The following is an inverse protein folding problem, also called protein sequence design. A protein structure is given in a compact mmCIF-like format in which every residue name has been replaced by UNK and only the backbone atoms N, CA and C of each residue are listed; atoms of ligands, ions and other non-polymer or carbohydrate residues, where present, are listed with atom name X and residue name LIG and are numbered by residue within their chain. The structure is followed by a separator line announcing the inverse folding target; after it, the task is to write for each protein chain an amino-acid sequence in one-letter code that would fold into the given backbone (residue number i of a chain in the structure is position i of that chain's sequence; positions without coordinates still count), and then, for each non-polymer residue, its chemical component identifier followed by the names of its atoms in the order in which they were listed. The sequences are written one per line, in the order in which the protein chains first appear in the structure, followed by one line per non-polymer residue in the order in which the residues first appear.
data_IF_025099697116
#
_entry.id   IF_025099697116
#
_cell.length_a   1.000
_cell.length_b   1.000
_cell.length_c   1.000
_cell.angle_alpha   90.00
_cell.angle_beta   90.00
_cell.angle_gamma   90.00
#
_symmetry.space_group_name_H-M   'P 1'
#
loop_
_entity.id
_entity.type
_entity.pdbx_description
1 polymer ?
#
# COMPACT_ATOMS: atom_id res chain seq x y z
N UNK A 1 13.46 6.89 -27.99
CA UNK A 1 12.40 6.31 -27.07
C UNK A 1 12.82 6.91 -25.74
N UNK A 2 12.04 7.51 -25.12
CA UNK A 2 12.26 8.72 -23.76
C UNK A 2 12.66 7.43 -22.67
N UNK A 3 13.75 7.70 -22.09
CA UNK A 3 14.60 7.47 -20.71
C UNK A 3 13.23 6.66 -19.89
N UNK A 4 12.49 8.10 -19.64
CA UNK A 4 11.66 8.46 -18.63
C UNK A 4 10.65 6.76 -18.62
N UNK A 5 10.50 6.44 -19.80
CA UNK A 5 9.07 5.14 -20.17
C UNK A 5 9.75 4.00 -20.23
N UNK A 6 11.01 3.88 -20.27
CA UNK A 6 11.43 2.35 -20.10
C UNK A 6 12.08 2.34 -18.73
N UNK A 7 12.13 3.28 -17.69
CA UNK A 7 11.74 3.21 -16.03
C UNK A 7 10.38 3.16 -15.73
N UNK A 8 9.80 3.68 -16.21
CA UNK A 8 7.70 3.45 -15.34
C UNK A 8 7.55 2.49 -15.91
N UNK A 9 8.22 1.44 -17.08
CA UNK A 9 7.62 0.14 -17.26
C UNK A 9 7.99 -0.70 -16.62
N UNK A 10 9.73 -0.81 -16.11
CA UNK A 10 10.47 -1.14 -15.22
C UNK A 10 9.31 -1.25 -13.35
N UNK A 11 9.42 -0.10 -13.14
CA UNK A 11 8.45 0.28 -11.89
C UNK A 11 7.05 -0.50 -12.16
N UNK A 12 6.44 -0.60 -12.63
CA UNK A 12 5.37 -1.12 -13.21
C UNK A 12 5.70 -3.02 -13.44
N UNK A 13 6.90 -3.17 -13.78
CA UNK A 13 6.95 -4.78 -13.72
C UNK A 13 7.24 -5.12 -12.10
N UNK A 14 7.71 -4.25 -11.48
CA UNK A 14 7.37 -4.57 -9.56
C UNK A 14 6.31 -4.73 -9.29
N UNK A 15 5.12 -3.94 -9.37
CA UNK A 15 3.40 -4.73 -9.33
C UNK A 15 3.45 -6.60 -9.36
N UNK A 16 4.04 -6.98 -10.74
CA UNK A 16 3.94 -8.40 -10.39
C UNK A 16 4.43 -8.80 -9.29
N UNK A 17 5.81 -8.76 -8.70
CA UNK A 17 6.20 -9.88 -7.64
C UNK A 17 5.30 -9.25 -6.79
N UNK A 18 5.12 -8.41 -6.44
CA UNK A 18 4.56 -7.72 -4.97
C UNK A 18 3.65 -8.06 -4.78
N UNK A 19 2.35 -8.16 -6.47
CA UNK A 19 0.75 -8.72 -6.04
C UNK A 19 1.09 -10.25 -5.64
N UNK A 20 1.88 -10.84 -6.27
CA UNK A 20 2.49 -12.48 -6.16
C UNK A 20 2.56 -13.18 -4.49
N UNK A 21 3.35 -12.09 -4.36
CA UNK A 21 3.86 -11.98 -2.72
C UNK A 21 2.68 -11.38 -1.77
N UNK A 22 2.22 -10.88 -1.83
CA UNK A 22 0.71 -10.03 -1.27
C UNK A 22 0.25 -11.22 -1.50
N UNK A 23 -0.15 -11.67 -2.35
CA UNK A 23 -1.42 -12.82 -2.46
C UNK A 23 -0.79 -14.24 -1.40
N UNK A 24 0.42 -14.04 -1.73
CA UNK A 24 0.91 -15.53 -0.53
C UNK A 24 0.70 -14.96 1.12
N UNK A 25 1.23 -13.86 0.99
CA UNK A 25 1.37 -13.70 2.43
C UNK A 25 0.01 -12.99 3.37
N UNK A 26 -0.98 -12.29 2.99
CA UNK A 26 -2.42 -12.18 3.43
C UNK A 26 -3.22 -13.34 3.13
N UNK A 27 -2.83 -14.50 1.67
CA UNK A 27 -3.87 -15.40 1.60
C UNK A 27 -3.28 -16.89 2.91
N UNK A 28 -2.35 -16.69 2.96
CA UNK A 28 -1.31 -17.88 3.62
C UNK A 28 -2.04 -17.09 5.33
N UNK A 29 -1.91 -15.68 6.03
CA UNK A 29 -2.63 -15.16 6.87
C UNK A 29 -3.98 -15.55 7.26
N UNK A 30 -5.17 -15.22 6.18
CA UNK A 30 -6.55 -15.73 6.28
C UNK A 30 -6.30 -17.16 6.68
N UNK A 31 -6.14 -18.13 5.43
CA UNK A 31 -5.87 -19.64 5.31
C UNK A 31 -5.44 -20.32 6.81
N UNK A 32 -3.90 -19.97 7.20
CA UNK A 32 -3.32 -20.49 8.19
C UNK A 32 -3.60 -19.88 9.84
N UNK A 33 -4.88 -20.15 11.15
CA UNK A 33 -5.29 -20.09 11.48
C UNK A 33 -3.92 -20.17 12.98
N UNK A 34 -2.94 -21.05 12.78
CA UNK A 34 -2.15 -21.14 13.38
C UNK A 34 -0.83 -20.41 13.34
N UNK A 35 -0.47 -19.34 12.38
CA UNK A 35 0.14 -18.34 11.75
C UNK A 35 0.09 -17.50 12.71
N UNK A 36 -0.34 -16.64 13.45
CA UNK A 36 -0.72 -15.67 14.49
C UNK A 36 -0.70 -16.41 16.17
N UNK A 37 0.42 -16.67 16.80
CA UNK A 37 0.51 -17.13 18.29
C UNK A 37 0.19 -15.83 19.23
N UNK A 38 -0.14 -15.08 18.44
CA UNK A 38 -0.44 -13.34 19.59
C UNK A 38 -1.45 -13.37 20.35
N UNK A 39 -1.91 -12.53 21.06
CA UNK A 39 -2.98 -12.15 21.43
C UNK A 39 -4.53 -12.48 20.43
N UNK A 40 -5.90 -12.94 20.99
CA UNK A 40 -6.63 -13.30 19.82
C UNK A 40 -7.13 -11.36 19.00
N UNK A 41 -7.12 -10.42 20.64
CA UNK A 41 -7.49 -9.51 19.81
C UNK A 41 -6.31 -8.58 18.71
N UNK A 42 -5.11 -8.60 18.35
CA UNK A 42 -4.70 -8.86 17.53
C UNK A 42 -4.14 -9.67 16.22
N UNK A 43 -4.81 -11.00 16.66
CA UNK A 43 -4.62 -11.69 15.32
C UNK A 43 -6.24 -11.23 14.57
N UNK A 44 -7.11 -11.16 15.40
CA UNK A 44 -8.15 -10.97 14.37
C UNK A 44 -8.30 -9.58 13.89
N UNK A 45 -7.76 -8.40 14.07
CA UNK A 45 -6.86 -7.09 13.47
C UNK A 45 -6.31 -7.45 12.34
N UNK A 46 -5.10 -8.70 12.72
CA UNK A 46 -4.48 -9.20 11.53
C UNK A 46 -4.74 -9.87 10.27
N UNK A 47 -6.28 -10.74 10.54
CA UNK A 47 -7.07 -11.22 9.80
C UNK A 47 -7.74 -10.06 8.81
N UNK A 48 -8.25 -8.94 9.73
CA UNK A 48 -9.02 -8.12 8.79
C UNK A 48 -8.21 -7.50 8.51
N UNK A 49 -6.33 -7.11 8.23
CA UNK A 49 -6.46 -6.53 7.69
C UNK A 49 -5.41 -7.26 6.43
N UNK A 50 -5.40 -8.38 6.40
CA UNK A 50 -4.74 -9.64 5.31
C UNK A 50 -6.37 -9.39 4.38
N UNK A 51 -7.35 -9.46 4.86
CA UNK A 51 -8.55 -9.83 4.13
C UNK A 51 -8.69 -8.21 3.41
N UNK A 52 -8.43 -7.35 3.73
CA UNK A 52 -9.09 -6.27 3.20
C UNK A 52 -7.79 -5.80 1.97
N UNK A 53 -6.49 -6.00 2.81
CA UNK A 53 -5.24 -5.96 1.61
C UNK A 53 -5.42 -7.17 0.26
N UNK A 54 -6.54 -8.00 0.29
CA UNK A 54 -6.25 -9.14 -0.49
C UNK A 54 -7.90 -8.51 -1.32
N UNK A 55 -8.89 -8.18 -1.04
CA UNK A 55 -10.19 -7.72 -1.86
C UNK A 55 -10.07 -6.62 -2.23
N UNK A 56 -9.35 -5.60 -1.62
CA UNK A 56 -9.22 -4.49 -1.87
C UNK A 56 -7.78 -3.74 -2.25
N UNK A 57 -7.08 -3.20 -1.61
CA UNK A 57 -5.71 -3.21 -2.20
C UNK A 57 -5.47 -4.20 -3.39
N UNK A 58 -5.53 -5.64 -3.19
CA UNK A 58 -4.69 -6.27 -4.30
C UNK A 58 -5.27 -5.86 -5.95
N UNK A 59 -6.99 -6.06 -5.78
CA UNK A 59 -7.41 -5.46 -7.07
C UNK A 59 -7.18 -4.12 -7.66
N UNK A 60 -7.15 -2.85 -6.51
CA UNK A 60 -6.64 -1.55 -7.04
C UNK A 60 -5.47 -1.88 -7.27
N UNK A 61 -4.16 -2.34 -6.58
CA UNK A 61 -2.98 -1.91 -7.72
C UNK A 61 -2.81 -2.57 -9.10
N UNK A 62 -3.64 -3.68 -8.67
CA UNK A 62 -3.64 -4.10 -10.49
C UNK A 62 -4.03 -3.35 -11.57
N UNK A 63 -5.32 -2.69 -11.29
CA UNK A 63 -6.46 -1.84 -11.43
C UNK A 63 -5.20 -1.02 -12.45
N UNK A 64 -4.70 0.03 -11.41
CA UNK A 64 -4.09 1.32 -11.34
C UNK A 64 -2.63 1.02 -11.84
N UNK A 65 -2.00 -0.23 -11.69
CA UNK A 65 -0.87 -0.69 -12.70
C UNK A 65 -1.22 -0.39 -14.48
N UNK A 66 -2.33 -1.22 -14.83
CA UNK A 66 -2.85 -1.08 -15.73
C UNK A 66 -3.18 -0.03 -16.80
N UNK A 67 -3.88 1.39 -15.50
CA UNK A 67 -4.14 2.33 -15.94
C UNK A 67 -3.17 3.50 -15.86
N UNK A 68 -2.04 3.31 -15.50
CA UNK A 68 -0.75 3.69 -15.20
C UNK A 68 0.00 3.46 -16.33
N UNK A 69 -0.11 2.34 -17.01
CA UNK A 69 0.41 1.53 -17.95
C UNK A 69 -0.15 2.93 -19.47
N UNK A 70 -1.24 3.23 -19.35
CA UNK A 70 -1.86 3.96 -20.56
C UNK A 70 -1.62 5.56 -20.07
N UNK A 71 -0.84 5.75 -19.40
CA UNK A 71 -0.46 7.43 -19.18
C UNK A 71 -1.43 8.26 -18.12
N UNK A 72 -2.27 7.25 -17.19
CA UNK A 72 -2.71 8.14 -16.51
C UNK A 72 -2.29 8.51 -15.15
N UNK A 73 -1.85 9.73 -14.83
CA UNK A 73 -1.07 10.64 -14.31
C UNK A 73 -2.56 9.93 -13.01
N UNK A 74 -3.67 10.13 -12.55
CA UNK A 74 -4.06 9.98 -11.04
C UNK A 74 -4.18 8.19 -11.05
N UNK A 75 -4.17 7.64 -12.22
CA UNK A 75 -3.84 6.18 -11.35
C UNK A 75 -2.90 5.87 -10.77
N UNK A 76 -1.19 6.61 -11.13
CA UNK A 76 -0.06 6.47 -10.90
C UNK A 76 -0.13 7.06 -9.32
N UNK A 77 -0.81 8.06 -9.09
CA UNK A 77 -1.26 8.52 -7.55
C UNK A 77 -1.49 7.62 -6.89
N UNK A 78 -2.92 6.97 -7.16
CA UNK A 78 -3.94 5.62 -6.43
C UNK A 78 -2.30 4.40 -6.45
N UNK A 79 -1.83 4.09 -7.43
CA UNK A 79 -0.88 2.86 -7.54
C UNK A 79 0.03 3.30 -6.29
N UNK A 80 0.80 4.64 -6.46
CA UNK A 80 1.81 4.74 -4.96
C UNK A 80 1.03 4.91 -3.91
N UNK A 81 0.22 4.86 -3.75
CA UNK A 81 -0.75 5.17 -2.21
C UNK A 81 -1.08 3.56 -1.94
N UNK A 82 -1.36 2.73 -2.93
CA UNK A 82 -1.48 1.29 -2.44
C UNK A 82 0.01 0.67 -2.45
N UNK A 83 1.03 0.92 -2.89
CA UNK A 83 2.42 0.83 -2.04
C UNK A 83 2.82 1.43 -1.28
N UNK A 84 2.49 2.29 -1.10
CA UNK A 84 2.73 3.40 0.77
C UNK A 84 1.61 2.29 1.58
N UNK A 85 0.61 2.17 1.07
CA UNK A 85 0.34 1.47 2.20
C UNK A 85 0.77 0.17 2.84
N UNK A 86 1.42 -1.46 1.59
CA UNK A 86 2.07 -2.15 1.69
C UNK A 86 3.48 -1.79 2.56
N UNK A 87 4.00 -0.52 2.33
CA UNK A 87 5.40 -0.65 3.11
C UNK A 87 4.72 -0.38 4.58
N UNK A 88 4.00 0.59 4.41
CA UNK A 88 3.10 0.72 6.08
C UNK A 88 2.91 -0.53 7.27
N UNK A 89 1.87 -1.52 6.54
CA UNK A 89 1.72 -3.00 7.02
C UNK A 89 2.29 -4.17 6.67
N UNK A 90 3.50 -4.23 6.03
CA UNK A 90 4.52 -4.72 6.44
C UNK A 90 5.65 -4.27 6.91
N UNK A 91 5.58 -3.24 6.94
CA UNK A 91 6.48 -2.27 8.09
C UNK A 91 6.20 -2.77 9.66
N UNK A 92 5.02 -2.68 9.84
CA UNK A 92 4.10 -3.18 11.54
C UNK A 92 4.33 -4.74 11.50
N UNK A 93 4.70 -5.66 10.15
CA UNK A 93 4.71 -7.44 10.53
C UNK A 93 5.81 -7.39 10.71
N UNK A 94 6.65 -6.74 10.29
CA UNK A 94 7.98 -6.66 9.99
C UNK A 94 8.80 -7.11 11.93
N UNK A 95 8.42 -5.69 12.21
CA UNK A 95 9.21 -4.96 13.54
C UNK A 95 7.77 -5.33 14.94
N UNK A 96 6.94 -5.55 14.68
CA UNK A 96 5.56 -5.95 15.50
C UNK A 96 5.17 -7.27 16.17
N UNK A 97 5.07 -8.30 15.05
CA UNK A 97 4.69 -9.70 15.08
C UNK A 97 5.44 -10.28 15.57
N UNK A 98 5.26 -11.27 16.07
CA UNK A 98 6.24 -12.49 16.87
C UNK A 98 7.11 -13.48 15.28
N UNK A 99 8.24 -13.61 15.49
CA UNK A 99 9.03 -14.66 14.45
C UNK A 99 7.89 -15.36 13.94
N UNK A 100 7.75 -15.84 12.55
CA UNK A 100 7.12 -16.55 11.69
C UNK A 100 7.46 -16.91 10.44
N UNK A 101 7.56 -18.40 10.08
CA UNK A 101 7.65 -18.67 9.02
C UNK A 101 7.99 -18.10 7.81
N UNK A 102 6.54 -16.81 7.33
CA UNK A 102 6.47 -15.85 6.82
C UNK A 102 7.21 -14.87 6.56
N UNK A 103 8.07 -14.98 7.59
CA UNK A 103 8.96 -13.32 7.96
C UNK A 103 9.69 -13.08 6.94
N UNK A 104 10.33 -14.12 5.89
CA UNK A 104 11.25 -13.52 4.64
C UNK A 104 10.10 -13.00 3.44
N UNK A 105 9.01 -13.63 3.73
CA UNK A 105 7.70 -13.31 2.76
C UNK A 105 7.70 -11.74 2.93
N UNK A 106 7.58 -11.01 4.47
CA UNK A 106 7.01 -9.95 4.71
C UNK A 106 8.22 -8.87 3.89
N UNK A 107 9.81 -9.08 4.89
CA UNK A 107 10.75 -8.59 4.36
C UNK A 107 10.92 -8.15 2.59
N UNK A 108 10.92 -9.49 1.77
CA UNK A 108 10.96 -9.24 0.71
C UNK A 108 9.71 -8.33 0.13
N UNK A 109 8.74 -8.17 0.31
CA UNK A 109 7.51 -7.19 0.30
C UNK A 109 7.86 -5.84 0.50
N UNK A 110 8.10 -5.89 2.09
CA UNK A 110 8.94 -4.23 2.33
C UNK A 110 9.67 -3.89 1.30
N UNK A 111 10.79 -4.59 1.50
CA UNK A 111 12.15 -4.39 0.38
C UNK A 111 11.42 -3.76 -1.15
N UNK A 112 10.76 -4.59 -1.46
CA UNK A 112 10.37 -4.55 -3.33
C UNK A 112 9.04 -3.35 -3.12
N UNK A 113 8.02 -3.16 -2.21
CA UNK A 113 7.19 -1.62 -1.97
C UNK A 113 8.13 -0.57 -1.89
N UNK A 114 8.91 -0.43 -1.09
CA UNK A 114 10.14 0.55 -0.79
C UNK A 114 10.43 0.93 -1.67
N UNK A 115 11.53 0.18 -2.48
CA UNK A 115 12.08 0.55 -3.65
C UNK A 115 10.98 1.14 -5.04
N UNK A 116 9.86 0.50 -5.00
CA UNK A 116 8.68 0.95 -5.93
C UNK A 116 7.98 2.02 -5.18
N UNK A 117 8.32 2.30 -4.10
CA UNK A 117 8.10 3.91 -3.81
C UNK A 117 8.99 4.77 -3.78
N UNK A 118 10.20 4.36 -3.78
CA UNK A 118 10.88 5.25 -3.83
C UNK A 118 10.98 5.97 -5.56
N UNK A 119 11.64 4.33 -6.27
CA UNK A 119 11.52 4.73 -7.57
C UNK A 119 10.47 5.36 -8.04
N UNK A 120 9.31 5.16 -8.10
CA UNK A 120 7.79 5.90 -8.27
C UNK A 120 7.82 7.41 -7.87
N UNK A 121 8.46 7.79 -6.87
CA UNK A 121 8.41 8.97 -6.16
C UNK A 121 9.07 10.03 -7.22
N UNK A 122 10.63 9.38 -6.86
CA UNK A 122 11.53 10.06 -7.63
C UNK A 122 11.47 10.51 -9.48
N UNK A 123 10.79 9.21 -9.79
CA UNK A 123 10.20 9.30 -11.44
C UNK A 123 8.96 10.36 -11.79
N UNK A 124 8.36 10.60 -10.43
CA UNK A 124 7.04 11.63 -10.70
C UNK A 124 7.21 13.32 -10.83
N UNK A 125 7.22 13.50 -11.79
CA UNK A 125 7.51 15.09 -12.63
C UNK A 125 6.44 15.67 -11.90
N UNK A 126 7.03 16.18 -10.59
CA UNK A 126 5.90 16.96 -10.09
C UNK A 126 6.04 18.46 -10.31
N UNK A 127 6.68 19.28 -11.55
CA UNK A 127 7.25 20.13 -12.21
C UNK A 127 5.37 20.79 -12.86
N UNK A 128 4.63 19.96 -13.31
CA UNK A 128 3.50 20.04 -14.03
C UNK A 128 1.99 20.40 -12.55
N UNK A 129 2.32 19.84 -11.12
CA UNK A 129 1.65 19.66 -10.30
C UNK A 129 0.79 20.38 -9.88
N UNK A 130 1.18 21.67 -10.03
CA UNK A 130 0.29 22.89 -9.70
C UNK A 130 -1.46 22.68 -10.61
N UNK A 131 -1.01 22.45 -11.61
CA UNK A 131 -2.41 22.46 -12.79
C UNK A 131 -2.83 21.00 -12.37
N UNK A 132 -2.56 19.74 -11.99
CA UNK A 132 -3.37 18.63 -11.59
C UNK A 132 -4.46 18.84 -10.23
N UNK A 133 -3.73 19.43 -9.72
CA UNK A 133 -4.20 19.55 -8.02
C UNK A 133 -5.23 20.82 -8.03
N UNK A 134 -4.99 22.01 -8.88
CA UNK A 134 -5.96 23.46 -8.86
C UNK A 134 -7.49 23.20 -8.65
N UNK A 135 -7.91 22.44 -9.57
CA UNK A 135 -9.39 22.64 -10.10
C UNK A 135 -10.01 20.97 -9.30
N UNK A 136 -10.24 20.17 -8.81
CA UNK A 136 -11.14 18.95 -8.70
C UNK A 136 -10.54 18.34 -7.45
N UNK A 137 -9.33 18.89 -6.51
CA UNK A 137 -9.17 18.36 -5.28
C UNK A 137 -10.21 18.51 -4.10
N UNK A 138 -11.14 17.41 -3.61
CA UNK A 138 -11.93 18.11 -2.46
C UNK A 138 -11.33 18.37 -1.26
N UNK A 139 -10.22 19.41 -1.09
CA UNK A 139 -9.37 19.87 0.33
C UNK A 139 -10.54 19.65 1.29
N UNK A 140 -11.62 20.32 1.49
CA UNK A 140 -12.56 20.78 2.32
C UNK A 140 -13.11 19.47 2.71
N UNK A 141 -13.36 18.20 2.06
CA UNK A 141 -13.98 17.11 2.59
C UNK A 141 -12.74 16.10 3.06
N UNK A 142 -11.58 16.23 2.84
CA UNK A 142 -10.48 15.94 3.26
C UNK A 142 -10.13 16.41 4.36
N UNK A 143 -9.99 17.42 4.70
CA UNK A 143 -9.82 18.31 5.66
C UNK A 143 -10.51 17.60 7.22
N UNK A 144 -11.83 17.97 6.61
CA UNK A 144 -13.12 17.44 7.68
C UNK A 144 -13.04 16.17 7.97
N UNK A 145 -12.81 15.24 7.12
CA UNK A 145 -12.34 13.89 7.54
C UNK A 145 -11.07 13.10 8.61
N UNK A 146 -10.30 14.01 8.10
CA UNK A 146 -8.76 14.02 8.86
C UNK A 146 -9.08 14.70 10.47
N UNK A 147 -9.83 15.68 10.12
CA UNK A 147 -10.31 16.31 11.84
C UNK A 147 -11.31 15.37 12.47
N UNK A 148 -11.97 14.67 11.55
CA UNK A 148 -13.11 14.00 12.63
C UNK A 148 -12.35 12.78 13.41
N UNK A 149 -11.54 12.23 11.96
CA UNK A 149 -10.41 11.20 12.70
C UNK A 149 -9.58 11.16 13.70
N UNK A 150 -8.95 12.32 13.47
CA UNK A 150 -7.94 12.70 14.50
C UNK A 150 -8.86 12.81 16.21
N UNK A 151 -9.75 13.58 16.09
CA UNK A 151 -10.75 13.50 17.23
C UNK A 151 -11.33 12.62 17.76
N UNK A 152 -11.82 11.91 16.83
CA UNK A 152 -12.06 9.98 17.25
C UNK A 152 -10.64 9.62 18.10
N UNK A 153 -9.89 9.61 17.63
CA UNK A 153 -8.50 8.87 18.38
C UNK A 153 -7.99 9.50 19.66
N UNK A 154 -8.33 11.05 19.43
CA UNK A 154 -7.65 11.81 20.73
C UNK A 154 -8.89 11.04 21.93
N UNK A 155 -10.50 11.20 21.85
CA UNK A 155 -10.98 11.25 22.54
C UNK A 155 -10.87 9.55 23.25
N UNK A 156 -10.69 8.64 22.24
CA UNK A 156 -10.42 6.71 22.05
C UNK A 156 -9.18 7.04 23.06
N UNK A 157 -8.19 7.25 23.43
CA UNK A 157 -6.94 8.23 23.78
C UNK A 157 -7.11 8.60 25.30
N UNK A 158 -8.26 9.14 25.75
CA UNK A 158 -8.85 9.52 27.18
C UNK A 158 -9.35 9.08 27.45
N UNK A 159 -10.19 8.09 27.43
CA UNK A 159 -10.82 7.01 27.81
C UNK A 159 -10.37 5.61 28.70
#
# INVERSE_FOLDING_TARGET
MNENDSVQKFILWLTAPICVLLAIAAGSGVFIKWLYRDAPGLVAQAIGQDLVSLVVVLPVLIITAILARRGSVRARLIWLGGIAYLVYTYTSFAFAIKYNPLFLVYIALLGCSLYALISGLATLNLVGGKACFAGTTPTRAVSIFIVVLASLFYFLWLS
#
